data_IF_292899953700
#
_entry.id   IF_292899953700
#
_cell.length_a   1.000
_cell.length_b   1.000
_cell.length_c   1.000
_cell.angle_alpha   90.00
_cell.angle_beta   90.00
_cell.angle_gamma   90.00
#
_symmetry.space_group_name_H-M   'P 1'
#
loop_
_entity.id
_entity.type
_entity.pdbx_description
1 polymer ?
#
# COMPACT_ATOMS: atom_id res chain seq x y z
N UNK A 1 -9.58 11.17 -23.56
CA UNK A 1 -8.76 10.51 -22.77
C UNK A 1 -8.56 10.87 -21.33
N UNK A 2 -8.59 10.32 -20.69
CA UNK A 2 -8.65 10.66 -19.10
C UNK A 2 -7.06 11.22 -18.95
N UNK A 3 -7.00 12.17 -18.29
CA UNK A 3 -6.10 13.02 -17.99
C UNK A 3 -5.97 12.30 -16.24
N UNK A 4 -4.10 11.56 -16.58
CA UNK A 4 -3.95 10.21 -15.37
C UNK A 4 -3.52 11.19 -14.09
N UNK A 5 -3.03 12.64 -14.46
CA UNK A 5 -2.25 13.69 -13.36
C UNK A 5 -3.56 14.78 -12.81
N UNK A 6 -4.83 13.97 -13.22
CA UNK A 6 -6.40 14.70 -13.05
C UNK A 6 -6.95 13.87 -12.10
N UNK A 7 -7.32 12.87 -12.53
CA UNK A 7 -7.99 11.82 -12.34
C UNK A 7 -7.34 10.69 -11.99
N UNK A 8 -7.42 9.93 -10.80
CA UNK A 8 -6.08 8.28 -11.07
C UNK A 8 -7.81 7.61 -11.27
N UNK A 9 -7.58 6.61 -11.91
CA UNK A 9 -8.57 5.78 -12.87
C UNK A 9 -8.51 4.35 -11.90
N UNK A 10 -9.60 4.17 -11.77
CA UNK A 10 -9.73 2.58 -11.19
C UNK A 10 -9.98 1.72 -11.99
N UNK A 11 -9.46 0.51 -11.95
CA UNK A 11 -9.42 -0.83 -12.66
C UNK A 11 -10.54 -1.86 -11.58
N UNK A 12 -11.34 -2.50 -11.99
CA UNK A 12 -12.15 -4.01 -11.51
C UNK A 12 -12.64 -4.83 -12.09
N UNK A 13 -12.47 -6.12 -12.14
CA UNK A 13 -12.58 -7.61 -12.28
C UNK A 13 -13.11 -8.29 -11.43
N UNK A 14 -13.68 -8.93 -11.91
CA UNK A 14 -14.11 -10.23 -10.84
C UNK A 14 -13.52 -10.11 -9.78
N UNK A 15 -12.62 -9.98 -9.81
CA UNK A 15 -11.64 -10.74 -8.32
C UNK A 15 -10.97 -9.25 -7.52
N UNK A 16 -10.93 -8.74 -8.29
CA UNK A 16 -9.59 -7.16 -7.88
C UNK A 16 -10.52 -6.05 -7.97
N UNK A 17 -10.37 -5.15 -7.21
CA UNK A 17 -10.12 -3.50 -7.60
C UNK A 17 -8.78 -3.17 -7.48
N UNK A 18 -8.17 -2.11 -8.09
CA UNK A 18 -7.27 -1.28 -8.00
C UNK A 18 -7.75 0.34 -8.04
N UNK A 19 -7.49 0.83 -7.09
CA UNK A 19 -8.40 2.55 -6.99
C UNK A 19 -6.72 3.32 -5.97
N UNK A 20 -7.37 4.57 -6.27
CA UNK A 20 -6.50 5.48 -5.43
C UNK A 20 -6.51 5.72 -3.81
N UNK A 21 -5.71 5.14 -3.03
CA UNK A 21 -5.43 5.20 -1.61
C UNK A 21 -6.18 6.63 -0.99
N UNK A 22 -6.99 5.66 -0.02
CA UNK A 22 -7.28 7.31 1.00
C UNK A 22 -6.65 6.83 2.06
N UNK A 23 -7.32 8.19 2.81
CA UNK A 23 -7.11 7.72 4.34
C UNK A 23 -7.49 6.49 5.18
N UNK A 24 -9.47 6.41 5.09
CA UNK A 24 -10.00 5.29 5.18
C UNK A 24 -9.02 3.40 5.15
N UNK A 25 -8.10 3.88 4.26
CA UNK A 25 -7.39 2.15 4.27
C UNK A 25 -6.43 1.48 4.78
N UNK A 26 -5.87 2.97 5.62
CA UNK A 26 -4.55 3.19 6.54
C UNK A 26 -4.75 1.59 7.66
N UNK A 27 -5.85 1.19 8.13
CA UNK A 27 -5.93 -0.18 8.53
C UNK A 27 -5.45 -1.29 7.82
N UNK A 28 -6.20 -1.52 6.88
CA UNK A 28 -5.93 -2.68 6.59
C UNK A 28 -4.45 -2.65 5.78
N UNK A 29 -3.71 -1.38 5.24
CA UNK A 29 -2.27 -1.16 5.09
C UNK A 29 -1.45 -1.28 6.42
N UNK A 30 -1.78 -1.17 7.41
CA UNK A 30 -1.35 -1.59 8.77
C UNK A 30 -0.75 -2.72 8.98
N UNK A 31 -2.41 -3.67 8.88
CA UNK A 31 -2.19 -5.07 8.75
C UNK A 31 -0.91 -5.80 8.03
N UNK A 32 -0.86 -5.35 7.01
CA UNK A 32 0.21 -6.04 6.25
C UNK A 32 1.22 -5.64 6.43
N UNK A 33 1.74 -4.09 6.70
CA UNK A 33 2.74 -4.29 7.15
C UNK A 33 3.09 -4.36 8.53
N UNK A 34 2.01 -4.60 9.35
CA UNK A 34 2.36 -5.66 10.82
C UNK A 34 3.02 -7.25 10.65
N UNK A 35 2.41 -7.55 9.29
CA UNK A 35 3.00 -9.06 9.21
C UNK A 35 4.60 -9.11 8.65
N UNK A 36 5.36 -9.96 9.43
CA UNK A 36 6.77 -10.36 9.78
C UNK A 36 6.56 -11.30 8.15
N UNK A 37 5.80 -12.18 7.76
CA UNK A 37 5.85 -12.45 6.69
C UNK A 37 6.11 -11.95 5.42
N UNK A 38 5.54 -10.79 5.30
CA UNK A 38 5.45 -9.52 4.29
C UNK A 38 6.76 -8.82 4.53
N UNK A 39 7.70 -8.94 5.75
CA UNK A 39 8.83 -7.73 5.79
C UNK A 39 9.78 -8.36 4.03
N UNK A 40 10.05 -9.75 4.05
CA UNK A 40 11.05 -9.83 3.28
C UNK A 40 10.82 -9.34 1.64
N UNK A 41 9.42 -8.90 1.18
CA UNK A 41 9.28 -8.31 -0.04
C UNK A 41 9.33 -7.05 -0.28
N UNK A 42 8.89 -6.14 1.33
CA UNK A 42 9.43 -4.90 1.18
C UNK A 42 10.72 -4.33 0.76
N UNK A 43 10.79 -3.32 0.06
CA UNK A 43 12.27 -2.34 -0.35
C UNK A 43 12.73 -3.36 -1.28
N UNK A 44 12.26 -3.65 -2.25
CA UNK A 44 13.05 -4.73 -3.00
C UNK A 44 13.99 -3.57 -4.13
N UNK A 45 14.12 -2.18 -3.93
CA UNK A 45 15.04 -1.65 -4.61
C UNK A 45 16.08 -0.69 -3.50
N UNK A 46 16.09 -1.73 -2.18
CA UNK A 46 17.11 -1.88 -0.96
C UNK A 46 17.86 -0.44 -1.28
N UNK A 47 16.62 0.97 -1.00
CA UNK A 47 16.60 2.17 -0.53
C UNK A 47 16.68 2.18 1.08
N UNK A 48 17.56 3.19 1.54
CA UNK A 48 18.37 3.40 2.71
C UNK A 48 16.94 3.64 3.70
N UNK A 49 16.03 2.81 3.74
CA UNK A 49 14.55 3.29 4.68
C UNK A 49 14.58 2.31 6.13
N UNK A 50 13.91 2.36 6.74
CA UNK A 50 13.81 1.78 8.09
C UNK A 50 13.83 -0.12 7.63
N UNK A 51 12.99 -0.55 8.25
CA UNK A 51 12.65 -2.48 8.43
C UNK A 51 11.37 -2.27 8.22
N UNK A 52 10.22 -1.57 7.96
CA UNK A 52 8.88 -1.60 7.05
C UNK A 52 8.20 -2.41 7.56
N UNK A 53 8.30 -2.51 9.21
CA UNK A 53 7.93 -3.39 10.42
C UNK A 53 6.95 -2.70 10.82
N UNK A 54 5.83 -1.87 10.78
CA UNK A 54 4.47 -0.93 11.18
C UNK A 54 3.78 -1.90 12.67
N UNK A 55 3.50 -2.12 13.60
CA UNK A 55 2.41 -3.01 14.72
C UNK A 55 1.58 -1.88 15.16
N UNK A 56 1.89 -0.56 15.43
CA UNK A 56 0.95 0.35 15.69
C UNK A 56 0.86 1.73 15.03
N UNK A 57 0.17 2.48 14.81
CA UNK A 57 -0.40 4.19 14.21
C UNK A 57 0.03 4.87 14.31
N UNK A 58 1.06 4.70 15.71
CA UNK A 58 2.01 6.15 15.99
C UNK A 58 3.48 5.47 16.20
N UNK A 59 4.02 5.85 15.18
CA UNK A 59 5.56 5.68 15.36
C UNK A 59 6.68 5.96 16.73
#
# INVERSE_FOLDING_TARGET
MLDVYQECPSFENEKYKIRFLSQADWKELLRVYSDKKSVPFFNSDNCGGDDFYYTSEKK
#
